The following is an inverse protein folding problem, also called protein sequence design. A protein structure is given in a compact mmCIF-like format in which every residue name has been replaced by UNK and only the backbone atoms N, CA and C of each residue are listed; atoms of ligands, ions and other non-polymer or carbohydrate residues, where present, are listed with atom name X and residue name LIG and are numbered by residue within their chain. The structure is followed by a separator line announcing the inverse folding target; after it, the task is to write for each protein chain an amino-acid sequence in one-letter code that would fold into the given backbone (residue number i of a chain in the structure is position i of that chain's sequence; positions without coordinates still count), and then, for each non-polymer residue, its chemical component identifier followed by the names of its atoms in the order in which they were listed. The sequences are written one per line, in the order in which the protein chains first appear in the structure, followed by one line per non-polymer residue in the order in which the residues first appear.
data_IF_311067071718
#
_entry.id   IF_311067071718
#
_cell.length_a   1.000
_cell.length_b   1.000
_cell.length_c   1.000
_cell.angle_alpha   90.00
_cell.angle_beta   90.00
_cell.angle_gamma   90.00
#
_symmetry.space_group_name_H-M   'P 1'
#
loop_
_entity.id
_entity.type
_entity.pdbx_description
1 polymer ?
#
# COMPACT_ATOMS: atom_id res chain seq x y z
N UNK A 1 -25.52 -21.43 3.69
CA UNK A 1 -24.34 -20.97 3.78
C UNK A 1 -24.14 -20.08 5.08
N UNK A 2 -23.39 -20.84 6.18
CA UNK A 2 -23.27 -20.21 7.45
C UNK A 2 -22.37 -18.68 7.28
N UNK A 3 -22.54 -17.90 7.22
CA UNK A 3 -21.85 -16.54 7.70
C UNK A 3 -20.60 -16.54 8.70
N UNK A 4 -19.60 -16.81 8.14
CA UNK A 4 -18.38 -17.03 9.49
C UNK A 4 -18.14 -15.23 10.26
N UNK A 5 -18.99 -15.77 11.47
CA UNK A 5 -18.79 -15.04 12.28
C UNK A 5 -17.44 -14.30 12.55
N UNK A 6 -17.30 -12.58 12.35
CA UNK A 6 -15.87 -12.23 12.94
C UNK A 6 -15.14 -12.15 13.99
N UNK A 7 -14.17 -12.62 13.81
CA UNK A 7 -13.39 -13.12 15.29
C UNK A 7 -13.33 -11.97 15.83
N UNK A 8 -13.65 -11.93 17.82
CA UNK A 8 -13.85 -10.97 18.79
C UNK A 8 -12.27 -10.57 19.21
N UNK A 9 -12.09 -9.27 19.17
CA UNK A 9 -11.34 -8.38 19.50
C UNK A 9 -11.42 -8.34 21.01
N UNK A 10 -10.42 -7.53 21.88
CA UNK A 10 -10.51 -7.00 23.03
C UNK A 10 -10.50 -5.24 22.89
N UNK A 11 -11.67 -5.15 24.26
CA UNK A 11 -11.94 -3.53 23.83
C UNK A 11 -10.85 -2.88 24.50
N UNK A 12 -10.43 -1.55 23.82
CA UNK A 12 -9.15 -1.08 24.00
C UNK A 12 -9.49 -0.25 25.98
N UNK A 13 -10.58 -0.16 26.04
CA UNK A 13 -10.85 0.39 27.34
C UNK A 13 -10.87 -0.89 28.27
N UNK A 14 -11.95 -1.93 28.14
CA UNK A 14 -12.04 -2.52 29.51
C UNK A 14 -11.86 -3.85 29.00
N UNK A 15 -11.05 -4.59 28.07
CA UNK A 15 -11.12 -5.86 27.60
C UNK A 15 -11.98 -6.82 26.69
N UNK A 16 -12.87 -6.49 27.64
CA UNK A 16 -14.54 -6.81 27.17
C UNK A 16 -13.94 -7.39 25.42
N UNK A 17 -14.93 -7.98 25.19
CA UNK A 17 -14.84 -9.22 23.82
C UNK A 17 -15.99 -8.10 22.80
N UNK A 18 -15.12 -7.65 21.69
CA UNK A 18 -15.98 -6.62 21.12
C UNK A 18 -15.99 -7.62 19.30
N UNK A 19 -16.89 -7.47 18.53
CA UNK A 19 -17.38 -7.97 17.53
C UNK A 19 -17.67 -6.97 16.14
N UNK A 20 -16.75 -6.90 15.22
CA UNK A 20 -17.23 -6.21 13.91
C UNK A 20 -18.52 -6.80 13.51
N UNK A 21 -19.58 -5.47 13.74
CA UNK A 21 -21.02 -5.48 12.90
C UNK A 21 -20.56 -5.66 11.64
N UNK A 22 -21.43 -6.07 10.67
CA UNK A 22 -21.70 -6.59 9.32
C UNK A 22 -22.65 -5.59 8.91
N UNK A 23 -22.49 -4.92 7.90
CA UNK A 23 -23.41 -4.25 6.74
C UNK A 23 -23.87 -2.34 7.11
N UNK A 24 -23.56 -1.86 8.42
CA UNK A 24 -23.83 -0.50 8.80
C UNK A 24 -22.63 0.14 8.29
N UNK A 25 -23.01 1.20 7.60
CA UNK A 25 -22.32 3.09 7.72
C UNK A 25 -22.98 3.50 8.33
N UNK A 26 -21.74 4.45 8.91
CA UNK A 26 -20.09 4.05 8.92
C UNK A 26 -20.12 2.42 10.10
N UNK A 27 -19.24 2.16 9.71
CA UNK A 27 -18.83 0.96 10.28
C UNK A 27 -18.47 1.31 11.88
N UNK A 28 -19.22 1.73 12.66
CA UNK A 28 -18.81 1.80 14.33
C UNK A 28 -19.36 0.33 15.38
N UNK A 29 -18.23 0.05 15.50
CA UNK A 29 -18.25 -1.18 16.76
C UNK A 29 -18.69 -0.50 17.87
N UNK A 30 -19.44 -1.07 19.00
CA UNK A 30 -19.88 -0.40 20.43
C UNK A 30 -19.72 -1.55 21.40
N UNK A 31 -18.32 -1.44 22.50
CA UNK A 31 -18.52 -2.76 23.29
C UNK A 31 -19.52 -2.56 23.99
N UNK A 32 -20.10 -4.17 24.22
CA UNK A 32 -21.48 -4.16 25.27
C UNK A 32 -21.21 -4.02 26.49
N UNK A 33 -19.79 -4.21 27.05
CA UNK A 33 -19.68 -4.21 28.34
C UNK A 33 -19.56 -2.21 28.59
N UNK A 34 -18.64 -2.01 28.28
CA UNK A 34 -18.11 -0.18 28.67
C UNK A 34 -18.97 0.81 27.83
N UNK A 35 -19.41 0.38 26.68
CA UNK A 35 -19.87 1.51 25.42
C UNK A 35 -19.31 1.84 25.13
N UNK A 36 -18.02 1.91 25.30
CA UNK A 36 -16.93 2.77 24.17
C UNK A 36 -17.11 2.53 22.97
N UNK A 37 -17.32 3.48 21.97
CA UNK A 37 -17.35 3.16 20.41
C UNK A 37 -15.50 3.36 19.78
N UNK A 38 -16.18 2.37 18.88
CA UNK A 38 -14.69 2.25 17.91
C UNK A 38 -15.30 2.42 16.45
N UNK A 39 -14.39 3.35 15.54
CA UNK A 39 -14.78 3.36 14.28
C UNK A 39 -13.87 3.06 13.59
N UNK A 40 -14.36 2.42 12.65
CA UNK A 40 -13.28 1.48 11.40
C UNK A 40 -13.03 2.09 10.27
N UNK A 41 -12.00 2.69 10.71
CA UNK A 41 -11.05 3.88 10.06
C UNK A 41 -10.24 3.20 8.99
N UNK A 42 -10.08 3.86 7.93
CA UNK A 42 -9.06 2.97 6.75
C UNK A 42 -7.50 3.66 7.51
N UNK A 43 -6.58 2.41 7.29
CA UNK A 43 -5.25 3.06 7.44
C UNK A 43 -4.78 3.75 6.52
N UNK A 44 -4.35 4.87 6.76
CA UNK A 44 -3.68 5.83 6.02
C UNK A 44 -2.04 5.08 5.13
N UNK A 45 -1.86 5.01 3.66
CA UNK A 45 -0.69 4.31 3.59
C UNK A 45 0.26 5.38 2.64
N UNK A 46 1.70 5.43 2.31
CA UNK A 46 1.96 6.17 1.31
C UNK A 46 3.12 5.60 0.47
N UNK A 47 3.47 5.43 -0.69
CA UNK A 47 4.16 4.39 -1.54
C UNK A 47 4.75 5.84 -2.37
N UNK A 48 5.94 4.94 -3.06
CA UNK A 48 6.59 5.75 -4.53
C UNK A 48 6.53 4.63 -5.49
N UNK A 49 6.22 5.68 -6.31
CA UNK A 49 6.81 5.32 -7.85
C UNK A 49 7.47 5.52 -8.17
N UNK A 50 8.85 4.83 -8.59
CA UNK A 50 10.11 5.81 -8.95
C UNK A 50 10.87 4.64 -10.53
N UNK A 51 10.44 5.92 -11.58
CA UNK A 51 10.83 5.65 -13.03
C UNK A 51 12.06 5.84 -13.58
N UNK A 52 12.92 4.68 -14.12
CA UNK A 52 13.93 4.76 -14.77
C UNK A 52 13.91 4.48 -16.62
N UNK A 53 13.89 5.56 -16.95
CA UNK A 53 13.46 5.50 -18.63
C UNK A 53 12.11 4.83 -18.42
N UNK A 54 11.62 3.89 -19.04
CA UNK A 54 10.74 3.16 -19.42
C UNK A 54 10.65 1.95 -18.13
N UNK A 55 11.83 1.64 -17.47
CA UNK A 55 11.41 0.79 -16.24
C UNK A 55 10.93 1.26 -15.18
N UNK A 56 10.04 0.86 -14.28
CA UNK A 56 9.50 0.54 -12.92
C UNK A 56 9.98 0.39 -11.89
N UNK A 57 10.84 0.65 -10.42
CA UNK A 57 10.75 -0.31 -9.33
C UNK A 57 9.87 -0.82 -9.31
N UNK A 58 10.05 -2.24 -8.47
CA UNK A 58 9.45 -2.78 -8.44
C UNK A 58 10.34 -3.63 -6.94
N UNK A 59 9.26 -4.08 -5.76
CA UNK A 59 9.35 -5.21 -5.01
C UNK A 59 9.11 -6.47 -5.11
N UNK A 60 9.94 -7.39 -4.87
CA UNK A 60 8.91 -8.78 -5.22
C UNK A 60 8.86 -8.85 -3.40
N UNK A 61 8.02 -9.41 -2.43
CA UNK A 61 7.48 -9.53 -1.29
C UNK A 61 8.18 -10.96 -0.75
N UNK A 62 8.87 -10.93 0.33
CA UNK A 62 9.72 -11.83 1.06
C UNK A 62 9.19 -12.85 1.93
N UNK A 63 7.67 -11.89 2.15
CA UNK A 63 7.18 -12.63 3.63
C UNK A 63 5.70 -12.85 2.69
N UNK A 64 4.76 -13.82 3.96
CA UNK A 64 3.00 -13.67 3.48
C UNK A 64 2.62 -12.57 4.52
N UNK A 65 1.38 -12.30 3.80
CA UNK A 65 0.74 -12.59 2.21
C UNK A 65 1.43 -12.55 1.15
N UNK A 66 1.32 -13.43 0.50
CA UNK A 66 1.49 -13.06 -1.28
C UNK A 66 3.04 -12.63 -1.35
N UNK A 67 3.73 -13.43 -0.93
CA UNK A 67 5.34 -14.21 -1.15
C UNK A 67 5.45 -14.10 -2.11
N UNK A 68 6.25 -13.39 -2.77
CA UNK A 68 6.84 -14.06 -4.35
C UNK A 68 6.35 -12.56 -5.01
N UNK A 69 5.05 -12.15 -4.82
CA UNK A 69 4.27 -10.74 -5.35
C UNK A 69 5.10 -9.93 -5.71
N UNK A 70 4.82 -9.03 -6.67
CA UNK A 70 5.27 -7.83 -6.92
C UNK A 70 4.46 -7.04 -5.62
N UNK A 71 5.03 -5.67 -5.50
CA UNK A 71 4.64 -4.71 -4.56
C UNK A 71 5.64 -3.24 -4.76
N UNK A 72 5.13 -2.33 -4.68
CA UNK A 72 5.66 -0.70 -4.40
C UNK A 72 6.68 -0.44 -3.38
N UNK A 73 7.35 0.16 -3.50
CA UNK A 73 7.73 0.96 -1.83
C UNK A 73 6.77 1.87 -1.34
N UNK A 74 6.13 1.27 0.23
CA UNK A 74 5.61 1.81 0.49
C UNK A 74 5.04 1.42 1.69
N UNK A 75 4.72 1.61 2.44
CA UNK A 75 3.96 1.43 4.08
C UNK A 75 3.27 2.09 5.11
N UNK A 76 2.71 2.30 6.15
CA UNK A 76 2.04 2.88 6.71
C UNK A 76 2.55 4.43 7.04
N UNK A 77 1.78 5.34 7.66
CA UNK A 77 2.23 6.69 7.68
C UNK A 77 2.09 6.91 8.91
N UNK A 78 3.13 7.27 10.04
CA UNK A 78 3.67 7.65 11.01
C UNK A 78 2.58 8.95 11.68
N UNK A 79 2.32 8.56 13.71
CA UNK A 79 1.54 9.77 13.31
C UNK A 79 2.50 11.34 13.48
N UNK A 80 1.47 12.11 13.03
CA UNK A 80 2.65 13.43 12.86
C UNK A 80 3.40 13.68 11.60
N UNK A 81 3.49 12.39 10.95
CA UNK A 81 4.36 12.23 9.61
C UNK A 81 3.33 13.46 8.27
N UNK A 82 4.11 13.96 7.73
CA UNK A 82 3.33 14.38 6.47
C UNK A 82 3.17 13.16 5.29
N UNK A 83 2.60 13.27 4.69
CA UNK A 83 2.20 12.14 3.53
C UNK A 83 3.30 12.04 2.40
N UNK A 84 4.02 12.93 1.74
CA UNK A 84 5.06 12.77 1.15
C UNK A 84 6.48 12.39 1.52
N UNK A 85 6.52 12.92 2.80
CA UNK A 85 7.35 12.66 3.45
C UNK A 85 7.89 10.66 4.05
N UNK A 86 6.36 10.06 4.38
CA UNK A 86 6.56 9.05 4.40
C UNK A 86 6.60 8.26 3.52
N UNK A 87 6.29 8.08 2.10
CA UNK A 87 6.25 7.73 1.12
C UNK A 87 8.06 7.99 0.62
N UNK A 88 8.83 8.72 1.17
CA UNK A 88 10.25 9.14 0.83
C UNK A 88 10.84 8.21 2.00
N UNK A 89 10.35 8.52 3.47
CA UNK A 89 10.81 7.51 4.21
C UNK A 89 10.83 5.76 3.74
N UNK A 90 9.81 5.32 3.45
CA UNK A 90 9.72 3.81 3.29
C UNK A 90 10.10 3.68 1.76
N UNK A 91 10.40 4.54 0.56
CA UNK A 91 11.47 4.46 -0.38
C UNK A 91 12.72 4.26 -0.10
N UNK A 92 13.12 4.56 1.42
CA UNK A 92 14.77 5.03 1.60
C UNK A 92 14.89 3.05 2.24
N UNK A 93 14.26 3.33 3.09
CA UNK A 93 13.79 1.73 3.63
C UNK A 93 13.99 0.86 3.35
N UNK A 94 12.86 0.45 2.26
CA UNK A 94 13.03 -0.84 1.30
C UNK A 94 13.49 -0.90 0.29
N UNK A 95 14.39 0.15 -0.15
CA UNK A 95 15.48 0.23 -1.46
C UNK A 95 16.56 0.94 -1.10
N UNK A 96 16.96 1.52 -0.34
CA UNK A 96 17.91 2.57 -0.15
C UNK A 96 18.27 3.28 -1.05
N UNK A 97 17.34 4.10 -1.77
CA UNK A 97 16.97 5.47 -2.56
C UNK A 97 16.76 6.31 -2.41
N UNK A 98 17.25 7.23 -2.62
CA UNK A 98 16.98 8.77 -2.40
C UNK A 98 16.20 9.57 -3.61
N UNK A 99 15.12 10.00 -3.86
CA UNK A 99 14.83 10.54 -5.25
C UNK A 99 14.64 11.94 -5.07
N UNK A 100 14.74 13.06 -5.99
CA UNK A 100 14.45 14.56 -5.63
C UNK A 100 12.87 14.56 -5.72
N UNK A 101 12.66 15.50 -7.01
CA UNK A 101 10.95 16.58 -6.91
C UNK A 101 10.12 14.71 -7.39
N UNK A 102 9.26 14.66 -6.18
CA UNK A 102 8.09 13.75 -6.30
C UNK A 102 6.71 14.49 -6.73
N UNK A 103 5.66 13.87 -7.62
CA UNK A 103 4.62 14.27 -8.38
C UNK A 103 3.57 13.89 -7.64
N UNK A 104 2.40 14.37 -7.22
CA UNK A 104 1.48 13.73 -6.74
C UNK A 104 0.59 12.53 -7.81
N UNK A 105 0.65 11.25 -7.74
CA UNK A 105 0.30 10.71 -8.46
C UNK A 105 -1.44 10.19 -8.42
N UNK A 106 -1.82 9.86 -7.26
CA UNK A 106 -2.86 9.66 -7.13
C UNK A 106 -3.25 8.96 -5.49
N UNK A 107 -4.51 8.66 -5.11
CA UNK A 107 -5.19 8.13 -4.11
C UNK A 107 -5.84 6.59 -4.74
N UNK A 108 -5.38 5.62 -3.99
CA UNK A 108 -6.41 4.44 -4.05
C UNK A 108 -7.05 3.60 -2.91
N UNK A 109 -8.15 3.08 -2.86
CA UNK A 109 -8.10 2.09 -1.77
C UNK A 109 -8.09 0.57 -2.12
N UNK A 110 -7.43 0.30 -0.76
CA UNK A 110 -7.61 -1.19 -0.88
C UNK A 110 -7.53 -1.78 0.35
N UNK A 111 -7.51 -3.18 1.01
CA UNK A 111 -7.29 -3.78 2.29
C UNK A 111 -5.80 -4.27 2.01
N UNK A 112 -5.39 -4.26 3.14
CA UNK A 112 -4.04 -4.95 3.87
C UNK A 112 -4.11 -6.07 4.52
N UNK A 113 -3.45 -7.36 4.74
CA UNK A 113 -3.75 -8.07 5.99
C UNK A 113 -2.92 -7.98 6.45
N UNK A 114 -3.54 -7.53 7.82
CA UNK A 114 -2.60 -7.26 9.53
C UNK A 114 -2.47 -8.67 10.61
N UNK A 115 -1.17 -9.42 9.77
CA UNK A 115 -1.20 -10.24 11.09
C UNK A 115 -1.83 -10.17 12.31
N UNK A 116 -3.39 -11.08 12.83
CA UNK A 116 -3.23 -10.87 14.57
C UNK A 116 -4.65 -10.42 14.31
N UNK A 117 -4.90 -9.47 13.25
CA UNK A 117 -6.21 -8.45 12.97
C UNK A 117 -6.97 -8.64 11.83
N UNK A 118 -6.63 -9.17 10.72
CA UNK A 118 -7.39 -9.87 9.37
C UNK A 118 -6.90 -8.88 8.62
N UNK A 119 -8.20 -8.40 7.70
CA UNK A 119 -8.27 -7.61 6.37
C UNK A 119 -8.75 -6.44 7.22
N UNK A 120 -8.10 -5.47 6.76
CA UNK A 120 -8.15 -3.82 7.01
C UNK A 120 -7.62 -2.97 5.88
N UNK A 121 -9.20 -1.93 5.90
CA UNK A 121 -9.42 -0.97 4.62
C UNK A 121 -7.85 -0.05 4.48
N UNK A 122 -7.38 0.24 3.51
CA UNK A 122 -6.36 0.88 3.31
C UNK A 122 -6.73 2.73 2.35
N UNK A 123 -6.20 3.35 2.79
CA UNK A 123 -5.67 4.44 1.85
C UNK A 123 -4.53 4.75 1.31
N UNK A 124 -3.87 4.64 -0.01
CA UNK A 124 -2.71 4.35 -0.13
C UNK A 124 -2.41 5.18 -1.34
N UNK A 125 -1.96 6.52 -0.71
CA UNK A 125 -1.43 7.60 -1.25
C UNK A 125 0.39 7.39 -2.06
N UNK A 126 0.38 7.77 -3.50
CA UNK A 126 1.40 7.72 -3.96
C UNK A 126 1.84 8.50 -5.20
N UNK A 127 3.15 9.22 -5.28
CA UNK A 127 4.22 9.82 -5.57
C UNK A 127 4.71 9.10 -6.89
N UNK A 128 4.98 9.77 -7.99
CA UNK A 128 5.64 9.30 -8.91
C UNK A 128 7.16 10.20 -9.00
N UNK A 129 8.52 9.67 -8.89
CA UNK A 129 9.62 10.16 -9.04
C UNK A 129 10.22 9.71 -10.27
N UNK A 130 11.42 10.26 -10.69
CA UNK A 130 12.18 9.70 -11.40
C UNK A 130 13.60 9.54 -10.75
N UNK A 131 14.23 8.00 -11.07
CA UNK A 131 15.30 7.68 -10.55
C UNK A 131 16.32 9.25 -11.13
N UNK A 132 17.59 9.00 -10.79
CA UNK A 132 18.59 9.71 -11.11
C UNK A 132 19.95 9.24 -10.92
N UNK A 133 20.36 8.67 -9.54
CA UNK A 133 21.15 7.51 -9.14
C UNK A 133 21.09 6.39 -8.38
N UNK A 134 21.98 6.21 -7.83
CA UNK A 134 21.94 4.77 -6.86
C UNK A 134 21.69 3.67 -7.26
N UNK A 135 21.75 2.87 -5.89
CA UNK A 135 21.26 0.91 -7.19
C UNK A 135 20.48 0.52 -5.91
N UNK A 136 19.22 0.14 -6.17
CA UNK A 136 18.14 -0.18 -5.69
C UNK A 136 18.40 -1.45 -5.28
N UNK A 137 18.52 -1.88 -3.55
CA UNK A 137 18.76 -3.08 -2.90
C UNK A 137 17.54 -2.97 -2.31
N UNK A 138 17.19 -4.74 -1.86
CA UNK A 138 15.78 -4.87 -1.49
C UNK A 138 16.60 -4.62 0.20
N UNK A 139 15.75 -4.53 0.88
CA UNK A 139 15.91 -4.21 2.23
C UNK A 139 14.29 -4.24 3.43
N UNK A 140 14.10 -4.89 4.19
CA UNK A 140 13.05 -4.64 5.09
C UNK A 140 12.49 -6.56 4.77
N UNK A 141 10.92 -6.02 4.49
CA UNK A 141 9.99 -7.15 3.97
C UNK A 141 10.34 -8.02 2.26
N UNK A 142 10.96 -6.73 1.64
CA UNK A 142 11.67 -7.05 0.07
C UNK A 142 11.93 -8.36 0.11
N UNK A 143 12.00 -9.17 -0.44
CA UNK A 143 13.41 -10.66 -1.17
C UNK A 143 13.93 -9.81 -2.62
N UNK A 144 13.30 -8.90 -2.97
CA UNK A 144 14.09 -8.37 -3.93
C UNK A 144 13.75 -6.69 -4.88
N UNK A 145 13.95 -6.36 -5.27
CA UNK A 145 13.72 -4.82 -5.97
C UNK A 145 14.68 -4.75 -7.22
N UNK A 146 13.55 -4.70 -8.41
CA UNK A 146 13.83 -4.99 -9.58
C UNK A 146 13.03 -3.82 -10.58
N UNK A 147 14.04 -3.61 -11.40
CA UNK A 147 13.72 -2.41 -12.96
C UNK A 147 12.95 -3.27 -13.48
N UNK A 148 11.40 -3.01 -13.75
CA UNK A 148 10.78 -3.65 -14.59
C UNK A 148 9.89 -2.78 -15.29
N UNK A 149 10.41 -3.34 -17.01
CA UNK A 149 9.49 -2.40 -18.15
C UNK A 149 8.15 -2.15 -18.10
N UNK A 150 7.91 -1.29 -18.05
CA UNK A 150 6.18 -0.76 -17.75
C UNK A 150 5.42 -1.70 -18.53
N UNK A 151 5.72 -1.71 -20.27
CA UNK A 151 4.93 -2.99 -21.14
C UNK A 151 4.73 -4.23 -20.61
N UNK A 152 5.97 -4.87 -19.43
CA UNK A 152 5.62 -6.14 -19.03
C UNK A 152 4.73 -6.04 -17.85
N UNK A 153 4.82 -5.14 -17.10
CA UNK A 153 3.86 -4.74 -16.03
C UNK A 153 2.30 -4.51 -16.13
N UNK A 154 1.88 -4.30 -17.56
CA UNK A 154 0.79 -4.24 -18.06
C UNK A 154 0.10 -5.26 -18.38
N UNK A 155 0.66 -6.78 -18.25
CA UNK A 155 0.32 -8.28 -19.00
C UNK A 155 -0.39 -8.83 -17.58
N UNK A 156 -0.65 -9.93 -17.93
CA UNK A 156 -1.43 -10.94 -17.22
C UNK A 156 -0.90 -11.25 -16.24
N UNK A 157 0.74 -11.91 -16.44
CA UNK A 157 1.77 -12.62 -15.73
C UNK A 157 2.37 -11.68 -14.17
N UNK A 158 1.67 -10.32 -14.34
CA UNK A 158 2.58 -9.61 -13.43
C UNK A 158 1.15 -9.97 -12.52
N UNK A 159 1.34 -10.06 -11.49
CA UNK A 159 1.20 -10.69 -9.72
C UNK A 159 1.42 -9.64 -9.17
N UNK A 160 0.57 -8.35 -9.10
CA UNK A 160 0.76 -7.32 -7.53
C UNK A 160 0.14 -7.82 -6.54
N UNK A 161 0.49 -7.90 -4.89
CA UNK A 161 0.28 -8.41 -4.46
C UNK A 161 -1.23 -7.78 -3.86
N UNK A 162 -1.82 -6.37 -4.07
CA UNK A 162 -2.94 -5.82 -4.00
C UNK A 162 -3.35 -5.04 -5.48
N UNK A 163 -4.24 -5.58 -4.78
CA UNK A 163 -5.26 -4.74 -6.43
C UNK A 163 -4.73 -3.65 -6.57
N UNK A 164 -4.89 -2.58 -5.88
CA UNK A 164 -4.71 -0.92 -6.22
C UNK A 164 -3.56 -0.78 -7.02
N UNK A 165 -2.74 -1.59 -7.11
CA UNK A 165 -1.00 -1.41 -7.52
C UNK A 165 -1.46 -2.18 -9.23
N UNK A 166 -2.02 -2.68 -9.35
CA UNK A 166 -2.65 -2.66 -11.02
C UNK A 166 -3.20 -1.10 -11.38
N UNK A 167 -4.17 -0.67 -10.70
CA UNK A 167 -4.17 0.57 -11.51
C UNK A 167 -3.35 1.65 -11.04
N UNK A 168 -2.63 1.90 -10.18
CA UNK A 168 -1.88 2.22 -10.02
C UNK A 168 -0.45 2.29 -11.38
N UNK A 169 -0.57 1.42 -11.55
CA UNK A 169 0.63 0.75 -12.30
C UNK A 169 -0.23 1.19 -14.13
N UNK A 170 -1.54 0.90 -14.39
CA UNK A 170 -1.79 1.77 -15.52
C UNK A 170 -1.68 3.03 -15.39
N UNK A 171 -2.00 3.65 -14.30
CA UNK A 171 -1.73 5.19 -14.25
C UNK A 171 -0.86 6.20 -14.90
N UNK A 172 0.49 5.57 -14.21
CA UNK A 172 1.66 5.60 -14.57
C UNK A 172 1.84 5.39 -15.81
N UNK A 173 1.27 4.04 -16.97
CA UNK A 173 2.01 4.22 -18.19
C UNK A 173 0.91 5.01 -18.92
N UNK A 174 -0.42 5.54 -18.52
CA UNK A 174 -1.10 6.46 -19.06
C UNK A 174 -0.54 7.80 -19.45
N UNK A 175 0.23 7.85 -17.95
CA UNK A 175 1.06 9.17 -17.90
C UNK A 175 2.27 9.38 -18.73
N UNK A 176 2.85 8.07 -18.51
CA UNK A 176 4.14 7.94 -19.42
C UNK A 176 3.59 8.34 -21.14
N UNK A 177 2.64 7.89 -21.55
CA UNK A 177 2.36 7.87 -22.88
C UNK A 177 1.99 9.53 -23.61
N UNK A 178 1.31 10.19 -22.54
CA UNK A 178 0.52 11.63 -22.57
C UNK A 178 2.21 12.33 -23.20
N UNK A 179 3.21 12.00 -22.18
CA UNK A 179 4.15 12.79 -22.21
C UNK A 179 5.25 12.44 -23.75
N UNK A 180 5.13 11.32 -24.43
CA UNK A 180 5.76 11.13 -25.37
C UNK A 180 4.88 11.62 -27.06
N UNK A 181 3.53 11.73 -26.37
CA UNK A 181 2.82 12.02 -27.72
C UNK A 181 2.58 13.59 -27.75
N UNK A 182 2.92 14.47 -26.85
CA UNK A 182 3.74 16.02 -26.66
C UNK A 182 4.79 16.43 -27.48
N UNK A 183 5.58 15.87 -27.43
CA UNK A 183 6.73 16.12 -28.16
C UNK A 183 6.68 15.63 -29.79
#
# INVERSE_FOLDING_TARGET
MSARRAPAFPCAVCGGPVRRTTGTRPRKIICPRCRYRIYDYPRACAGAVVLKGDAMLVLRRGESPKRGWLDLPGGFIEVGEELEAAARRELLEETGLRVGRMEWLGLWWDRYYLRGFGWIPTMNFYWLARWKSGKARAADDAASAEWVALAALGRREARFAWKHLAEVTREVRRRARARRGGE
#
